data_IF_536822201978
#
_entry.id   IF_536822201978
#
_cell.length_a   1.000
_cell.length_b   1.000
_cell.length_c   1.000
_cell.angle_alpha   90.00
_cell.angle_beta   90.00
_cell.angle_gamma   90.00
#
_symmetry.space_group_name_H-M   'P 1'
#
loop_
_entity.id
_entity.type
_entity.pdbx_description
1 polymer ?
#
# COMPACT_ATOMS: atom_id res chain seq x y z
N UNK A 1 -1.95 9.53 -6.78
CA UNK A 1 -1.97 8.19 -7.32
C UNK A 1 -3.32 8.37 -8.56
N UNK A 2 -2.56 8.10 -10.28
CA UNK A 2 -3.52 7.80 -11.16
C UNK A 2 -3.48 6.23 -11.72
N UNK A 3 -4.13 5.40 -11.45
CA UNK A 3 -4.52 4.51 -12.20
C UNK A 3 -5.32 4.11 -13.42
N UNK A 4 -5.24 3.36 -14.54
CA UNK A 4 -6.53 3.25 -15.65
C UNK A 4 -6.67 1.29 -15.45
N UNK A 5 -7.61 1.34 -15.88
CA UNK A 5 -7.79 0.32 -16.76
C UNK A 5 -8.51 0.61 -17.94
N UNK A 6 -7.49 0.20 -18.98
CA UNK A 6 -8.04 0.09 -20.32
C UNK A 6 -8.45 -1.60 -20.87
N UNK A 7 -9.55 -2.04 -21.17
CA UNK A 7 -10.50 -2.97 -21.91
C UNK A 7 -10.38 -2.68 -23.47
N UNK A 8 -9.73 -3.20 -24.30
CA UNK A 8 -9.50 -2.60 -25.54
C UNK A 8 -10.93 -4.04 -26.57
N UNK A 9 -11.43 -3.50 -27.37
CA UNK A 9 -12.49 -4.27 -27.77
C UNK A 9 -11.84 -5.73 -28.20
N UNK A 10 -10.72 -5.93 -28.22
CA UNK A 10 -9.92 -7.04 -28.52
C UNK A 10 -10.01 -7.97 -27.60
N UNK A 11 -10.29 -7.88 -26.18
CA UNK A 11 -9.49 -8.14 -24.87
C UNK A 11 -11.22 -8.99 -24.55
N UNK A 12 -11.31 -9.96 -24.91
CA UNK A 12 -12.43 -10.97 -24.47
C UNK A 12 -12.70 -11.75 -23.67
N UNK A 13 -13.15 -11.37 -22.34
CA UNK A 13 -13.80 -12.39 -21.08
C UNK A 13 -12.19 -12.17 -20.23
N UNK A 14 -11.65 -10.67 -20.02
CA UNK A 14 -11.01 -10.14 -19.58
C UNK A 14 -11.47 -9.55 -18.04
N UNK A 15 -10.72 -10.29 -17.44
CA UNK A 15 -10.97 -10.05 -15.49
C UNK A 15 -9.61 -9.20 -14.80
N UNK A 16 -9.65 -8.35 -14.37
CA UNK A 16 -9.21 -7.11 -13.84
C UNK A 16 -9.38 -6.86 -12.71
N UNK A 17 -8.53 -6.06 -12.20
CA UNK A 17 -8.40 -5.35 -10.42
C UNK A 17 -7.52 -4.30 -10.32
N UNK A 18 -8.14 -3.44 -10.49
CA UNK A 18 -6.80 -1.50 -10.13
C UNK A 18 -6.96 -1.48 -8.81
N UNK A 19 -6.18 -1.68 -7.47
CA UNK A 19 -6.02 -1.71 -6.45
C UNK A 19 -5.18 -0.23 -5.96
N UNK A 20 -5.45 0.97 -5.19
CA UNK A 20 -4.57 1.61 -5.14
C UNK A 20 -5.03 1.89 -3.44
N UNK A 21 -3.62 1.24 -2.66
CA UNK A 21 -3.76 1.59 -0.76
C UNK A 21 -2.46 2.41 -0.98
N UNK A 22 -2.63 3.79 -0.32
CA UNK A 22 -1.97 4.53 0.68
C UNK A 22 -1.70 4.46 1.68
N UNK A 23 -0.48 4.65 2.78
CA UNK A 23 -0.25 5.36 3.93
C UNK A 23 0.20 6.67 3.80
N UNK A 24 -0.51 7.62 4.39
CA UNK A 24 0.46 8.90 5.24
C UNK A 24 0.86 8.78 6.13
N UNK A 25 2.51 8.95 6.74
CA UNK A 25 3.00 8.68 7.24
C UNK A 25 2.85 10.23 8.42
N UNK A 26 2.65 11.05 7.49
CA UNK A 26 2.69 12.61 8.66
C UNK A 26 1.15 13.01 8.01
N UNK A 27 0.78 14.10 9.36
CA UNK A 27 0.07 14.76 9.54
C UNK A 27 -0.14 15.67 8.20
N UNK A 28 1.17 16.07 7.79
CA UNK A 28 1.22 17.28 6.50
C UNK A 28 0.90 16.22 5.36
N UNK A 29 1.32 15.17 5.38
CA UNK A 29 1.25 14.60 3.59
C UNK A 29 -0.11 14.33 3.28
N UNK A 30 -0.55 14.58 2.14
CA UNK A 30 -1.66 14.32 1.35
C UNK A 30 -1.86 13.59 0.07
N UNK A 31 -2.33 12.13 0.68
CA UNK A 31 -2.04 11.06 -1.27
C UNK A 31 -3.72 11.69 -1.54
N UNK A 32 -3.63 11.72 -2.75
CA UNK A 32 -4.90 11.56 -3.93
C UNK A 32 -4.92 10.33 -4.59
N UNK A 33 -5.78 9.56 -4.74
CA UNK A 33 -6.01 8.26 -5.53
C UNK A 33 -7.45 8.56 -6.40
N UNK A 34 -6.79 8.35 -7.95
CA UNK A 34 -8.00 8.30 -9.10
C UNK A 34 -8.15 7.39 -9.49
N UNK A 35 -8.69 6.01 -9.33
CA UNK A 35 -8.51 5.12 -10.18
C UNK A 35 -9.40 5.31 -11.50
N UNK A 36 -8.98 5.01 -12.69
CA UNK A 36 -10.35 5.37 -13.94
C UNK A 36 -10.46 3.62 -14.27
N UNK A 37 -11.77 3.40 -15.36
CA UNK A 37 -12.12 2.84 -16.23
C UNK A 37 -12.09 2.68 -17.49
N UNK A 38 -11.26 2.28 -18.66
CA UNK A 38 -12.13 2.59 -20.02
C UNK A 38 -12.52 1.31 -20.37
N UNK A 39 -13.90 0.80 -20.67
CA UNK A 39 -14.13 -0.57 -21.19
C UNK A 39 -14.86 0.10 -22.48
N UNK A 40 -13.71 -0.75 -23.65
CA UNK A 40 -14.59 -0.71 -25.01
C UNK A 40 -14.95 -2.33 -24.95
N UNK A 41 -14.59 -3.53 -24.26
CA UNK A 41 -15.09 -4.21 -24.22
C UNK A 41 -16.46 -4.89 -23.66
N UNK A 42 -17.39 -5.49 -24.05
CA UNK A 42 -18.49 -5.28 -23.70
C UNK A 42 -19.07 -6.71 -22.38
N UNK A 43 -18.30 -7.93 -23.01
CA UNK A 43 -17.92 -9.49 -22.57
C UNK A 43 -16.82 -9.25 -21.99
N UNK A 44 -16.45 -8.38 -20.60
CA UNK A 44 -15.48 -8.75 -19.88
C UNK A 44 -15.84 -9.48 -18.62
N UNK A 45 -15.47 -10.23 -17.79
CA UNK A 45 -15.47 -10.96 -16.93
C UNK A 45 -15.57 -10.19 -15.76
N UNK A 46 -14.69 -9.81 -15.57
CA UNK A 46 -14.80 -8.39 -14.26
C UNK A 46 -13.71 -7.01 -14.56
N UNK A 47 -14.20 -6.11 -14.33
CA UNK A 47 -13.58 -4.70 -14.12
C UNK A 47 -14.31 -4.58 -13.24
N UNK A 48 -13.00 -4.11 -12.32
CA UNK A 48 -13.07 -2.80 -11.28
C UNK A 48 -11.99 -2.77 -10.26
N UNK A 49 -12.14 -1.48 -9.51
CA UNK A 49 -11.26 -0.61 -9.07
C UNK A 49 -11.55 -0.63 -7.39
N UNK A 50 -10.18 -0.26 -6.89
CA UNK A 50 -10.98 0.33 -5.17
C UNK A 50 -9.46 1.37 -5.06
N UNK A 51 -10.02 2.30 -3.96
CA UNK A 51 -8.69 2.85 -3.60
C UNK A 51 -8.74 3.30 -2.13
N UNK A 52 -7.88 2.93 -1.58
CA UNK A 52 -7.79 3.82 0.18
C UNK A 52 -6.60 4.93 0.61
N UNK A 53 -6.90 5.52 1.04
CA UNK A 53 -5.57 6.45 1.39
C UNK A 53 -6.00 7.42 2.91
N UNK A 54 -5.09 6.51 4.05
CA UNK A 54 -5.65 6.96 5.30
C UNK A 54 -4.48 7.34 6.20
N UNK A 55 -4.26 7.88 6.98
CA UNK A 55 -3.02 7.66 8.02
C UNK A 55 -2.71 6.61 9.20
N UNK A 56 -1.81 6.42 9.67
CA UNK A 56 -1.62 5.17 10.60
C UNK A 56 -2.78 4.95 12.05
N UNK A 57 -3.71 4.15 11.81
CA UNK A 57 -4.35 3.72 12.69
C UNK A 57 -4.07 4.14 14.48
N UNK A 58 -4.54 5.14 14.47
CA UNK A 58 -4.10 5.63 16.12
C UNK A 58 -4.37 4.77 16.69
N UNK A 59 -5.14 3.46 16.89
CA UNK A 59 -6.31 2.76 17.64
C UNK A 59 -4.97 1.33 17.75
N UNK A 60 -4.66 1.26 16.44
CA UNK A 60 -3.53 -0.10 16.29
C UNK A 60 -1.93 0.23 16.76
N UNK A 61 -1.88 1.96 16.77
CA UNK A 61 -0.54 1.69 17.36
C UNK A 61 -0.65 1.99 18.73
N UNK A 62 -1.95 2.23 19.59
CA UNK A 62 -2.19 2.33 21.31
C UNK A 62 -2.04 1.11 21.39
N UNK A 63 -3.03 0.01 20.78
CA UNK A 63 -2.80 -1.25 21.21
C UNK A 63 -0.97 -2.03 21.31
N UNK A 64 -0.57 -1.81 20.08
CA UNK A 64 1.05 -2.00 20.28
C UNK A 64 2.14 -1.17 21.05
N UNK A 65 1.89 -0.91 21.42
CA UNK A 65 2.20 0.26 22.64
C UNK A 65 1.96 0.25 24.32
N UNK A 66 1.10 -0.51 24.29
CA UNK A 66 0.09 -0.94 25.27
C UNK A 66 0.76 -2.71 26.08
N UNK A 67 1.61 -3.44 25.21
CA UNK A 67 1.57 -4.36 24.72
C UNK A 67 3.53 -4.04 25.48
N UNK A 68 3.95 -2.91 25.43
CA UNK A 68 5.43 -2.46 25.58
C UNK A 68 5.99 -2.36 24.39
N UNK A 69 5.37 -2.34 23.42
CA UNK A 69 6.39 -1.78 21.97
C UNK A 69 6.83 -0.30 21.62
N UNK A 70 7.97 -0.08 21.97
CA UNK A 70 8.50 1.01 21.91
C UNK A 70 7.82 2.14 20.25
N UNK A 71 7.06 3.39 20.60
CA UNK A 71 6.16 3.87 19.78
C UNK A 71 7.10 3.68 17.85
N UNK A 72 8.16 3.78 17.76
CA UNK A 72 8.54 3.75 16.61
C UNK A 72 9.01 2.81 16.01
N UNK A 73 8.70 1.65 16.71
CA UNK A 73 8.47 0.35 16.66
C UNK A 73 7.42 -0.42 16.08
N UNK A 74 6.38 0.50 16.65
CA UNK A 74 5.09 0.31 16.46
C UNK A 74 4.66 1.05 15.06
N UNK A 75 4.87 2.01 14.51
CA UNK A 75 5.23 2.49 13.42
C UNK A 75 5.55 1.66 12.70
N UNK A 76 6.57 1.06 12.54
CA UNK A 76 7.48 0.13 11.76
C UNK A 76 6.32 -1.04 11.47
N UNK A 77 6.16 -1.91 12.43
CA UNK A 77 5.20 -2.89 12.41
C UNK A 77 4.13 -2.71 11.18
N UNK A 78 3.57 -1.82 12.06
CA UNK A 78 2.06 -1.06 11.02
C UNK A 78 2.46 -0.92 9.23
N UNK A 79 3.52 0.14 9.02
CA UNK A 79 3.96 0.17 7.65
C UNK A 79 4.68 -0.91 7.15
N UNK A 80 5.41 -1.93 7.36
CA UNK A 80 5.86 -2.99 7.08
C UNK A 80 4.70 -3.85 6.60
N UNK A 81 3.83 -4.33 7.66
CA UNK A 81 2.59 -5.10 7.84
C UNK A 81 1.78 -4.50 6.40
N UNK A 82 1.69 -3.04 6.24
CA UNK A 82 0.96 -2.92 5.46
C UNK A 82 1.37 -2.87 3.77
N UNK A 83 2.60 -3.42 4.20
CA UNK A 83 3.31 -3.52 2.64
C UNK A 83 3.64 -4.66 2.40
N UNK A 84 3.14 -5.62 3.45
CA UNK A 84 3.46 -7.40 3.15
C UNK A 84 2.89 -8.17 2.20
N UNK A 85 1.35 -7.53 2.20
CA UNK A 85 0.70 -8.15 0.94
C UNK A 85 1.32 -7.72 -0.49
N UNK A 86 1.79 -6.93 -0.58
CA UNK A 86 2.48 -6.70 -2.16
C UNK A 86 3.49 -7.34 -2.56
N UNK A 87 4.00 -7.56 -1.41
CA UNK A 87 5.76 -8.23 -1.14
C UNK A 87 5.15 -9.76 -1.69
N UNK A 88 4.37 -10.34 -0.62
CA UNK A 88 3.58 -11.61 -0.93
C UNK A 88 3.00 -12.06 -2.77
N UNK A 89 3.28 -11.16 -3.15
CA UNK A 89 2.66 -11.65 -4.38
C UNK A 89 3.68 -11.58 -5.73
N UNK A 90 5.04 -11.51 -5.05
CA UNK A 90 6.34 -12.08 -5.82
C UNK A 90 6.25 -13.20 -6.34
N UNK A 91 6.56 -13.70 -6.87
CA UNK A 91 6.41 -15.31 -7.24
C UNK A 91 7.95 -15.99 -6.69
N UNK A 92 9.05 -15.16 -6.42
CA UNK A 92 10.25 -15.91 -5.89
C UNK A 92 10.52 -15.31 -4.75
N UNK A 93 11.12 -16.42 -4.26
CA UNK A 93 10.84 -16.10 -2.60
C UNK A 93 12.28 -15.28 -2.11
N UNK A 94 13.46 -15.29 -2.55
CA UNK A 94 14.47 -14.49 -2.46
C UNK A 94 14.50 -13.51 -3.20
N UNK A 95 13.55 -12.51 -4.07
CA UNK A 95 13.44 -11.02 -4.37
C UNK A 95 12.34 -11.07 -2.95
N UNK A 96 11.01 -11.46 -2.46
CA UNK A 96 10.57 -11.43 -1.46
C UNK A 96 11.34 -11.10 -0.47
N UNK A 97 12.70 -11.94 0.21
CA UNK A 97 13.34 -11.61 1.08
C UNK A 97 14.40 -10.04 0.62
N UNK A 98 15.01 -9.91 -0.07
CA UNK A 98 15.28 -8.78 -0.96
C UNK A 98 14.60 -7.38 -0.69
N UNK A 99 13.04 -7.73 -0.93
CA UNK A 99 12.62 -6.89 -0.78
C UNK A 99 12.28 -6.33 0.66
N UNK A 100 11.78 -7.05 1.65
CA UNK A 100 11.54 -7.19 3.17
C UNK A 100 13.02 -6.25 3.65
N UNK A 101 14.24 -6.79 3.31
CA UNK A 101 15.22 -6.37 3.78
C UNK A 101 15.27 -4.37 3.32
N UNK A 102 15.21 -4.59 1.77
CA UNK A 102 15.33 -2.94 1.05
C UNK A 102 13.72 -1.95 2.24
N UNK A 103 13.44 -2.51 2.25
CA UNK A 103 12.12 -2.17 2.84
C UNK A 103 12.56 -1.34 4.45
N UNK A 104 13.11 -2.27 5.43
CA UNK A 104 13.89 -2.47 6.96
C UNK A 104 15.05 -1.06 6.88
N UNK A 105 15.40 -1.70 5.67
CA UNK A 105 16.52 -0.01 5.41
C UNK A 105 16.41 0.74 5.04
N UNK A 106 15.32 1.07 4.02
CA UNK A 106 14.64 2.68 4.03
C UNK A 106 14.00 3.26 5.06
N UNK A 107 13.51 2.33 5.55
CA UNK A 107 12.74 2.59 6.90
C UNK A 107 13.60 3.33 7.94
N UNK A 108 14.91 2.33 8.48
CA UNK A 108 15.70 2.94 9.41
C UNK A 108 16.82 4.38 8.77
N UNK A 109 16.81 4.21 7.57
CA UNK A 109 17.11 5.33 6.63
C UNK A 109 16.30 6.80 6.57
N UNK A 110 15.86 6.42 7.32
CA UNK A 110 15.06 8.09 8.18
C UNK A 110 13.84 8.60 7.34
N UNK A 111 12.72 7.73 6.34
CA UNK A 111 11.93 7.28 6.38
C UNK A 111 10.83 7.60 7.37
N UNK A 112 10.89 6.91 8.62
CA UNK A 112 10.59 7.14 9.91
C UNK A 112 10.66 8.18 10.79
N UNK A 113 11.75 8.30 10.52
CA UNK A 113 12.19 9.80 11.20
C UNK A 113 11.39 10.92 11.00
N UNK A 114 11.64 11.22 9.46
CA UNK A 114 10.78 12.44 9.44
C UNK A 114 9.60 12.62 9.56
N UNK A 115 8.47 11.24 9.84
CA UNK A 115 7.36 11.22 10.09
C UNK A 115 7.18 11.61 11.75
N UNK A 116 7.93 10.86 12.68
CA UNK A 116 7.74 11.25 13.92
C UNK A 116 8.34 13.36 14.66
N UNK A 117 9.14 13.59 13.75
CA UNK A 117 9.29 15.19 13.73
C UNK A 117 8.33 16.15 13.60
N UNK A 118 7.11 15.87 12.93
CA UNK A 118 5.85 15.96 12.21
C UNK A 118 5.04 15.80 12.68
N UNK A 119 4.82 15.23 14.07
CA UNK A 119 3.15 14.51 14.85
C UNK A 119 3.39 15.68 16.32
#
# INVERSE_FOLDING_TARGET
MKGMIVIDRSAVGTDSFLGEFGMNLSKATRSVAIPSLEIDQPDCRRAAHASSVGPIDESQLFYLESRGIPPDEARKFIVLGFLEPVVARVPVADAQDRLRDLLEAKWDAGIGAGAVAAA
#
